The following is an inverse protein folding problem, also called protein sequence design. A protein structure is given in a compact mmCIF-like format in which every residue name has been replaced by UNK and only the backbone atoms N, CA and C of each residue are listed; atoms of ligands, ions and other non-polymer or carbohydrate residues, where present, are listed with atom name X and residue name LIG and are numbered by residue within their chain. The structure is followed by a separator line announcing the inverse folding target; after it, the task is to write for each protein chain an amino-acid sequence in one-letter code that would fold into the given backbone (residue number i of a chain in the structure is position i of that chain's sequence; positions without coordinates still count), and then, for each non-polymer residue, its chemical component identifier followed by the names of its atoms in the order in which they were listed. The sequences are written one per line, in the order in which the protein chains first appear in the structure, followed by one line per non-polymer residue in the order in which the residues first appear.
data_IF_651434026472
#
_entry.id   IF_651434026472
#
_cell.length_a   1.000
_cell.length_b   1.000
_cell.length_c   1.000
_cell.angle_alpha   90.00
_cell.angle_beta   90.00
_cell.angle_gamma   90.00
#
_symmetry.space_group_name_H-M   'P 1'
#
loop_
_entity.id
_entity.type
_entity.pdbx_description
1 polymer ?
#
# COMPACT_ATOMS: atom_id res chain seq x y z
N UNK A 1 4.99 -54.62 10.46
CA UNK A 1 3.65 -54.82 9.48
C UNK A 1 2.43 -53.41 9.73
N UNK A 2 2.80 -52.63 8.74
CA UNK A 2 1.41 -51.44 9.35
C UNK A 2 2.10 -50.00 9.69
N UNK A 3 2.60 -48.88 8.89
CA UNK A 3 1.44 -48.56 7.79
C UNK A 3 0.61 -47.35 8.19
N UNK A 4 1.00 -46.29 8.21
CA UNK A 4 0.43 -44.67 7.96
C UNK A 4 1.31 -43.77 7.55
N UNK A 5 1.06 -43.84 6.01
CA UNK A 5 1.89 -43.15 5.16
C UNK A 5 0.62 -42.62 4.71
N UNK A 6 -0.25 -41.91 5.19
CA UNK A 6 -2.05 -41.33 4.47
C UNK A 6 -1.19 -39.66 4.12
N UNK A 7 -1.18 -39.50 2.83
CA UNK A 7 -0.91 -38.53 2.19
C UNK A 7 -2.06 -37.21 1.99
N UNK A 8 -1.51 -36.04 2.39
CA UNK A 8 -2.17 -35.00 1.40
C UNK A 8 -4.03 -34.33 1.65
N UNK A 9 -3.27 -33.64 2.67
CA UNK A 9 -4.15 -32.16 2.24
C UNK A 9 -3.21 -30.69 2.74
N UNK A 10 -1.80 -31.02 2.16
CA UNK A 10 -1.28 -29.72 1.59
C UNK A 10 -2.57 -28.51 0.89
N UNK A 11 -3.38 -28.44 1.99
CA UNK A 11 -4.47 -26.86 1.38
C UNK A 11 -2.79 -25.78 0.65
N UNK A 12 -2.49 -26.02 -0.35
CA UNK A 12 -1.81 -24.76 -1.10
C UNK A 12 -2.45 -23.32 -0.44
N UNK A 13 -2.26 -22.74 0.63
CA UNK A 13 -2.56 -21.43 0.51
C UNK A 13 -2.85 -20.88 -0.74
N UNK A 14 -4.12 -20.70 -0.77
CA UNK A 14 -4.29 -18.74 -1.27
C UNK A 14 -4.18 -18.30 -0.56
N UNK A 15 -2.55 -17.20 -0.55
CA UNK A 15 -2.85 -16.13 0.28
C UNK A 15 -4.06 -15.56 -1.13
N UNK A 16 -5.32 -15.62 -0.93
CA UNK A 16 -6.64 -14.51 -1.73
C UNK A 16 -5.99 -13.06 -1.56
N UNK A 17 -5.67 -12.55 -2.12
CA UNK A 17 -4.95 -11.13 -2.62
C UNK A 17 -5.06 -10.53 -1.46
N UNK A 18 -4.10 -10.32 -0.71
CA UNK A 18 -4.10 -9.58 0.26
C UNK A 18 -3.31 -8.49 -0.37
N UNK A 19 -4.02 -8.02 -1.12
CA UNK A 19 -4.23 -6.30 -1.13
C UNK A 19 -5.30 -5.73 -0.53
N UNK A 20 -4.92 -6.16 0.67
CA UNK A 20 -5.32 -5.13 1.87
C UNK A 20 -3.73 -4.52 2.14
N UNK A 21 -3.78 -3.62 0.83
CA UNK A 21 -2.87 -2.43 0.61
C UNK A 21 -3.50 -1.01 1.44
N UNK A 22 -3.74 -1.45 2.62
CA UNK A 22 -3.62 -0.59 3.73
C UNK A 22 -2.62 -1.05 5.14
N UNK A 23 -1.41 0.00 4.69
CA UNK A 23 -1.17 0.70 6.19
C UNK A 23 0.44 0.74 5.12
N UNK A 24 0.70 2.11 5.48
CA UNK A 24 1.84 2.29 6.72
C UNK A 24 0.88 4.02 7.62
N UNK A 25 -0.28 3.99 7.76
CA UNK A 25 0.03 5.50 8.10
C UNK A 25 -2.16 5.84 7.68
N UNK A 26 -2.48 5.23 8.40
CA UNK A 26 -3.64 5.27 9.49
C UNK A 26 -4.98 6.35 8.21
N UNK A 27 -4.80 7.51 8.26
CA UNK A 27 -5.84 8.31 7.42
C UNK A 27 -6.08 9.11 5.76
N UNK A 28 -5.33 8.25 5.11
CA UNK A 28 -5.83 8.63 3.65
C UNK A 28 -4.18 9.65 3.24
N UNK A 29 -4.68 11.16 3.25
CA UNK A 29 -3.96 12.05 2.52
C UNK A 29 -3.20 12.49 3.79
N UNK A 30 -4.12 12.78 4.70
CA UNK A 30 -3.94 13.42 6.49
C UNK A 30 -2.50 12.73 6.72
N UNK A 31 -3.04 11.44 6.89
CA UNK A 31 -2.28 10.56 7.81
C UNK A 31 -0.79 10.67 6.66
N UNK A 32 -0.59 10.41 5.36
CA UNK A 32 0.80 10.55 4.76
C UNK A 32 1.37 12.20 4.50
N UNK A 33 0.71 13.11 5.08
CA UNK A 33 1.13 14.51 5.44
C UNK A 33 1.85 14.29 6.81
N UNK A 34 1.19 13.83 7.47
CA UNK A 34 1.79 13.61 9.42
C UNK A 34 3.37 13.00 9.21
N UNK A 35 3.30 11.82 7.88
CA UNK A 35 4.61 11.61 8.12
C UNK A 35 5.41 12.23 7.19
N UNK A 36 5.79 13.01 6.59
CA UNK A 36 6.28 13.67 5.79
C UNK A 36 6.30 14.83 6.96
N UNK A 37 5.47 14.89 7.87
CA UNK A 37 6.11 15.91 8.73
C UNK A 37 6.51 15.55 10.14
N UNK A 38 6.53 14.16 10.21
CA UNK A 38 7.78 13.70 11.32
C UNK A 38 8.73 13.78 10.85
N UNK A 39 9.10 13.81 9.67
CA UNK A 39 10.75 14.19 8.78
C UNK A 39 11.14 15.20 9.15
N UNK A 40 12.61 15.17 9.43
CA UNK A 40 13.68 16.56 9.19
C UNK A 40 13.39 17.53 8.25
N UNK A 41 13.61 18.99 8.57
CA UNK A 41 12.98 19.77 7.68
C UNK A 41 13.98 19.99 6.23
N UNK A 42 14.69 19.02 5.86
CA UNK A 42 15.61 19.35 4.51
C UNK A 42 14.77 17.96 3.78
N UNK A 43 14.17 17.39 3.92
CA UNK A 43 13.11 15.95 3.68
C UNK A 43 11.81 16.34 3.36
N UNK A 44 11.46 16.91 4.10
CA UNK A 44 9.95 17.07 3.84
C UNK A 44 9.68 17.80 2.45
N UNK A 45 10.38 18.85 2.30
CA UNK A 45 9.76 19.43 0.59
C UNK A 45 9.95 18.18 -0.54
N UNK A 46 10.97 17.35 -0.53
CA UNK A 46 11.13 16.50 -1.20
C UNK A 46 9.71 15.44 -1.12
N UNK A 47 9.53 15.17 0.42
CA UNK A 47 7.65 14.27 0.57
C UNK A 47 7.04 14.95 -0.19
N UNK A 48 7.00 16.18 -0.16
CA UNK A 48 5.79 17.15 -0.59
C UNK A 48 5.43 17.57 -2.02
N UNK A 49 6.83 17.10 -2.66
CA UNK A 49 6.52 17.09 -4.08
C UNK A 49 6.26 16.11 -4.77
N UNK A 50 7.51 15.03 -4.11
CA UNK A 50 6.27 13.83 -4.21
C UNK A 50 4.76 13.44 -4.51
N UNK A 51 4.25 14.21 -3.34
CA UNK A 51 2.44 13.80 -2.84
C UNK A 51 1.86 14.90 -3.73
N UNK A 52 2.61 16.02 -4.21
CA UNK A 52 1.98 16.87 -5.06
C UNK A 52 1.50 16.46 -6.35
N UNK A 53 3.11 16.01 -7.16
CA UNK A 53 3.25 15.00 -7.99
C UNK A 53 1.76 13.87 -8.80
N UNK A 54 1.85 13.01 -7.29
CA UNK A 54 1.04 12.36 -7.02
C UNK A 54 -0.53 12.63 -7.35
N UNK A 55 -1.07 13.65 -6.50
CA UNK A 55 -2.51 14.33 -6.51
C UNK A 55 -2.68 14.45 -7.60
N UNK A 56 -1.98 15.68 -8.96
CA UNK A 56 -1.61 16.06 -9.70
C UNK A 56 -2.08 15.13 -11.17
N UNK A 57 -1.26 13.98 -11.02
CA UNK A 57 -1.93 12.73 -11.92
C UNK A 57 -3.17 12.03 -11.70
N UNK A 58 -3.55 12.02 -10.01
CA UNK A 58 -4.55 11.58 -10.07
C UNK A 58 -6.04 12.46 -10.33
N UNK A 59 -5.89 13.82 -10.40
CA UNK A 59 -6.97 14.93 -11.25
C UNK A 59 -7.01 14.81 -12.53
N UNK A 60 -5.56 14.59 -13.28
CA UNK A 60 -5.46 14.74 -14.73
C UNK A 60 -6.23 13.31 -15.08
N UNK A 61 -6.05 12.26 -14.41
CA UNK A 61 -6.80 11.02 -15.00
C UNK A 61 -8.38 11.14 -14.90
N UNK A 62 -9.04 11.92 -13.56
CA UNK A 62 -10.08 11.98 -13.69
C UNK A 62 -10.48 13.21 -14.77
N UNK A 63 -9.69 13.82 -15.08
CA UNK A 63 -10.13 14.70 -16.17
C UNK A 63 -10.26 14.49 -17.73
N UNK A 64 -9.14 13.38 -18.11
CA UNK A 64 -9.31 12.68 -19.41
C UNK A 64 -10.11 11.53 -19.62
N UNK A 65 -11.11 11.19 -18.65
CA UNK A 65 -11.97 9.77 -18.64
C UNK A 65 -13.05 10.27 -19.41
N UNK A 66 -13.65 11.26 -19.89
CA UNK A 66 -15.10 11.44 -20.58
C UNK A 66 -15.15 11.35 -22.11
#
# INVERSE_FOLDING_TARGET
MSGIEDRGAETAGSPGPAESGADPGGDGLLGRIELIEAQPLPQRAAGFEQLHDELLAELQRGDGGS
#
